data_IF_443317252141
#
_entry.id   IF_443317252141
#
_cell.length_a   1.000
_cell.length_b   1.000
_cell.length_c   1.000
_cell.angle_alpha   90.00
_cell.angle_beta   90.00
_cell.angle_gamma   90.00
#
_symmetry.space_group_name_H-M   'P 1'
#
loop_
_entity.id
_entity.type
_entity.pdbx_description
1 polymer ?
#
# COMPACT_ATOMS: atom_id res chain seq x y z
N UNK A 1 -15.26 -9.27 -26.93
CA UNK A 1 -13.72 -8.73 -27.46
C UNK A 1 -14.88 -7.40 -28.08
N UNK A 2 -14.49 -6.39 -27.43
CA UNK A 2 -15.54 -5.24 -27.63
C UNK A 2 -14.64 -3.93 -28.07
N UNK A 3 -14.43 -3.90 -29.41
CA UNK A 3 -14.10 -2.71 -30.15
C UNK A 3 -14.11 -1.39 -29.62
N UNK A 4 -14.27 -0.99 -28.33
CA UNK A 4 -14.58 0.42 -27.79
C UNK A 4 -13.16 1.60 -27.32
N UNK A 5 -11.92 0.99 -27.69
CA UNK A 5 -10.65 1.47 -26.83
C UNK A 5 -10.05 2.90 -28.56
N UNK A 6 -10.50 2.07 -29.22
CA UNK A 6 -9.40 2.99 -30.46
C UNK A 6 -9.71 4.15 -30.85
N UNK A 7 -11.28 4.28 -30.44
CA UNK A 7 -12.13 6.10 -30.48
C UNK A 7 -11.46 7.41 -29.60
N UNK A 8 -10.74 6.74 -28.98
CA UNK A 8 -10.29 7.69 -27.53
C UNK A 8 -9.19 8.68 -28.21
N UNK A 9 -8.38 8.07 -29.37
CA UNK A 9 -7.12 8.93 -29.56
C UNK A 9 -7.15 8.81 -31.24
N UNK A 10 -7.71 9.82 -31.81
CA UNK A 10 -7.63 10.33 -33.43
C UNK A 10 -6.12 10.43 -34.04
N UNK A 11 -6.24 9.67 -34.82
CA UNK A 11 -5.15 9.90 -35.60
C UNK A 11 -4.21 8.31 -35.15
N UNK A 12 -4.33 7.25 -34.11
CA UNK A 12 -3.47 6.29 -33.83
C UNK A 12 -4.61 5.39 -34.16
N UNK A 13 -4.35 4.60 -35.66
CA UNK A 13 -4.64 3.32 -36.17
C UNK A 13 -4.31 2.43 -35.11
N UNK A 14 -4.54 1.63 -34.58
CA UNK A 14 -4.35 0.17 -34.34
C UNK A 14 -3.30 0.72 -32.60
N UNK A 15 -4.00 1.36 -32.05
CA UNK A 15 -3.73 1.51 -30.49
C UNK A 15 -4.15 0.33 -29.49
N UNK A 16 -3.53 -0.86 -28.96
CA UNK A 16 -3.88 -1.45 -28.04
C UNK A 16 -2.79 -1.32 -26.86
N UNK A 17 -4.07 -1.26 -25.66
CA UNK A 17 -3.25 -1.07 -24.36
C UNK A 17 -3.22 -3.06 -24.13
N UNK A 18 -2.30 -2.72 -24.24
CA UNK A 18 -1.20 -4.43 -24.12
C UNK A 18 -1.64 -4.47 -21.85
N UNK A 19 -2.46 -5.44 -21.54
CA UNK A 19 -3.04 -5.91 -20.62
C UNK A 19 -1.74 -6.68 -19.79
N UNK A 20 -0.73 -5.88 -18.55
CA UNK A 20 0.04 -6.95 -17.97
C UNK A 20 -0.28 -6.99 -16.52
N UNK A 21 0.26 -8.54 -16.40
CA UNK A 21 -0.40 -9.06 -14.89
C UNK A 21 -1.33 -9.18 -14.23
N UNK A 22 -1.31 -9.25 -12.86
CA UNK A 22 -2.94 -9.03 -12.21
C UNK A 22 -3.31 -7.86 -11.88
N UNK A 23 -4.45 -7.61 -11.73
CA UNK A 23 -4.81 -6.33 -11.80
C UNK A 23 -6.01 -6.26 -10.65
N UNK A 24 -6.12 -5.11 -10.11
CA UNK A 24 -7.25 -4.54 -8.58
C UNK A 24 -8.84 -4.32 -9.69
N UNK A 25 -9.08 -4.80 -8.44
CA UNK A 25 -10.99 -4.67 -9.06
C UNK A 25 -11.87 -3.46 -9.57
N UNK A 26 -10.57 -2.06 -9.87
CA UNK A 26 -10.91 -1.01 -10.93
C UNK A 26 -10.03 -1.46 -11.88
N UNK A 27 -8.93 -2.36 -12.07
CA UNK A 27 -8.76 -2.69 -13.68
C UNK A 27 -6.96 -2.21 -13.56
N UNK A 28 -6.46 -1.71 -12.63
CA UNK A 28 -5.19 -0.98 -12.29
C UNK A 28 -4.31 -1.83 -12.69
N UNK A 29 -3.12 -2.14 -12.98
CA UNK A 29 -2.55 -3.24 -12.50
C UNK A 29 -1.66 -3.24 -11.95
N UNK A 30 -1.20 -4.45 -11.00
CA UNK A 30 -0.30 -4.82 -10.03
C UNK A 30 1.28 -4.74 -10.31
N UNK A 31 2.18 -3.78 -10.00
CA UNK A 31 3.59 -3.99 -10.11
C UNK A 31 4.07 -3.01 -9.65
N UNK A 32 4.62 -3.97 -8.33
CA UNK A 32 5.24 -3.37 -7.10
C UNK A 32 6.67 -3.05 -7.24
N UNK A 33 7.69 -3.01 -8.76
CA UNK A 33 8.40 -3.20 -8.89
C UNK A 33 8.56 -1.37 -9.14
N UNK A 34 7.40 -1.05 -10.00
CA UNK A 34 7.52 0.07 -10.33
C UNK A 34 7.35 1.03 -9.34
N UNK A 35 7.06 1.05 -8.05
CA UNK A 35 7.01 1.57 -6.94
C UNK A 35 8.38 1.66 -6.38
N UNK A 36 9.23 0.95 -6.41
CA UNK A 36 10.37 0.59 -5.98
C UNK A 36 11.35 1.51 -6.68
N UNK A 37 11.15 1.52 -8.17
CA UNK A 37 12.22 2.21 -9.07
C UNK A 37 11.39 4.22 -9.20
N UNK A 38 10.42 3.85 -8.87
CA UNK A 38 10.05 5.44 -8.86
C UNK A 38 10.45 6.47 -7.15
N UNK A 39 10.47 5.30 -6.31
CA UNK A 39 11.55 5.86 -5.31
C UNK A 39 12.23 6.42 -5.18
N UNK A 40 13.65 5.50 -5.54
CA UNK A 40 15.03 5.68 -6.12
C UNK A 40 14.74 6.51 -6.84
N UNK A 41 14.67 7.33 -8.26
CA UNK A 41 15.05 8.27 -9.02
C UNK A 41 14.00 9.58 -8.69
N UNK A 42 12.92 9.02 -8.20
CA UNK A 42 12.55 10.07 -7.36
C UNK A 42 13.76 11.13 -6.31
N UNK A 43 13.94 10.60 -5.19
CA UNK A 43 14.97 10.58 -4.13
C UNK A 43 16.03 10.70 -4.96
N UNK A 44 16.68 10.16 -6.11
CA UNK A 44 18.18 10.93 -6.54
C UNK A 44 17.89 11.67 -6.91
N UNK A 45 16.82 12.36 -8.17
CA UNK A 45 16.83 13.71 -8.83
C UNK A 45 16.47 15.01 -7.38
N UNK A 46 15.97 14.56 -6.75
CA UNK A 46 15.54 15.55 -6.09
C UNK A 46 16.46 15.75 -4.25
N UNK A 47 17.05 15.02 -3.83
CA UNK A 47 17.73 14.44 -2.74
C UNK A 47 16.98 14.63 -1.57
N UNK A 48 15.77 14.42 -1.41
CA UNK A 48 14.74 15.09 -0.57
C UNK A 48 14.17 14.08 -0.22
N UNK A 49 14.12 13.56 1.42
CA UNK A 49 13.16 12.46 2.22
C UNK A 49 11.98 12.64 1.63
N UNK A 50 11.45 10.97 1.45
CA UNK A 50 10.28 11.01 0.31
C UNK A 50 8.94 10.03 1.74
N UNK A 51 8.04 10.20 1.20
CA UNK A 51 6.95 9.53 2.04
C UNK A 51 5.82 9.15 0.99
N UNK A 52 5.77 7.82 1.33
CA UNK A 52 4.47 7.36 0.55
C UNK A 52 3.37 7.52 1.23
N UNK A 53 2.46 8.57 0.82
CA UNK A 53 1.30 9.55 1.21
C UNK A 53 -0.16 8.59 1.14
N UNK A 54 0.16 8.05 0.09
CA UNK A 54 -0.70 7.41 -0.46
C UNK A 54 -0.99 5.80 -0.78
N UNK A 55 -0.79 4.92 -0.87
CA UNK A 55 -0.88 3.87 -1.74
C UNK A 55 -1.78 2.19 -1.11
N UNK A 56 -2.33 1.56 -2.24
CA UNK A 56 -3.43 0.61 -1.80
C UNK A 56 -4.12 0.19 -3.04
N UNK A 57 -5.05 -0.53 -3.12
CA UNK A 57 -5.92 -1.44 -3.62
C UNK A 57 -7.57 -1.22 -3.63
N UNK A 58 -8.37 -1.18 -4.54
CA UNK A 58 -9.46 -2.15 -4.61
C UNK A 58 -9.53 -3.16 -4.96
N UNK A 59 -10.45 -3.69 -3.91
CA UNK A 59 -10.65 -5.41 -3.95
C UNK A 59 -11.89 -5.84 -3.92
N UNK A 60 -12.54 -6.78 -4.44
CA UNK A 60 -13.92 -6.93 -4.40
C UNK A 60 -14.31 -7.17 -2.91
N UNK A 61 -14.03 -7.87 -2.38
CA UNK A 61 -14.39 -8.08 -0.61
C UNK A 61 -15.81 -8.75 -0.85
N UNK A 62 -15.81 -9.74 -1.34
CA UNK A 62 -16.97 -10.44 -1.91
C UNK A 62 -16.94 -11.67 -0.90
N UNK A 63 -16.04 -12.23 0.23
CA UNK A 63 -15.85 -12.90 0.92
C UNK A 63 -15.71 -13.28 2.35
N UNK A 64 -17.16 -13.18 3.61
CA UNK A 64 -16.89 -12.90 4.58
C UNK A 64 -16.16 -14.39 5.05
N UNK A 65 -15.95 -13.71 6.55
CA UNK A 65 -15.27 -15.04 7.97
C UNK A 65 -16.51 -15.15 8.70
N UNK A 66 -16.54 -16.24 9.51
CA UNK A 66 -17.77 -16.83 10.22
C UNK A 66 -17.82 -15.78 10.84
N UNK A 67 -17.12 -14.72 11.74
CA UNK A 67 -17.16 -13.75 12.67
C UNK A 67 -17.67 -12.62 11.86
N UNK A 68 -17.99 -12.36 10.43
CA UNK A 68 -18.80 -11.52 10.06
C UNK A 68 -17.80 -10.06 9.55
N UNK A 69 -16.39 -10.79 9.91
CA UNK A 69 -14.96 -10.06 9.16
C UNK A 69 -14.96 -9.72 7.41
N UNK A 70 -14.02 -8.99 6.73
CA UNK A 70 -13.95 -9.03 5.19
C UNK A 70 -12.94 -10.26 5.35
N UNK A 71 -12.68 -11.53 4.09
CA UNK A 71 -11.29 -11.69 3.73
C UNK A 71 -10.91 -11.32 2.47
N UNK A 72 -10.03 -10.78 2.66
CA UNK A 72 -9.55 -9.81 1.75
C UNK A 72 -7.88 -10.18 1.50
N UNK A 73 -7.55 -11.37 1.32
CA UNK A 73 -6.16 -11.80 0.91
C UNK A 73 -5.91 -11.32 -0.06
N UNK A 74 -6.26 -10.75 -1.12
CA UNK A 74 -5.53 -9.90 -1.98
C UNK A 74 -4.84 -8.48 -1.89
N UNK A 75 -5.53 -7.96 -0.84
CA UNK A 75 -5.49 -6.50 -0.60
C UNK A 75 -3.92 -6.54 0.39
N UNK A 76 -3.91 -7.90 1.35
CA UNK A 76 -3.28 -8.32 2.58
C UNK A 76 -1.42 -8.63 1.07
N UNK A 77 -1.82 -9.00 0.30
CA UNK A 77 -0.74 -9.59 -0.97
C UNK A 77 -0.17 -8.58 -1.53
N UNK A 78 -1.21 -7.17 -2.18
CA UNK A 78 -0.71 -6.21 -2.72
C UNK A 78 0.02 -5.45 -1.90
N UNK A 79 -0.70 -5.39 -0.17
CA UNK A 79 0.32 -4.46 0.43
C UNK A 79 1.67 -5.10 0.76
N UNK A 80 1.43 -6.46 1.07
CA UNK A 80 3.18 -6.63 1.25
C UNK A 80 3.83 -6.56 0.27
N UNK A 81 3.73 -6.84 -0.63
CA UNK A 81 4.62 -6.43 -1.88
C UNK A 81 5.02 -5.44 -2.04
N UNK A 82 3.88 -4.42 -1.87
CA UNK A 82 4.78 -2.63 -2.24
C UNK A 82 5.17 -2.32 -0.82
N UNK A 83 5.22 -2.87 0.13
CA UNK A 83 5.76 -2.80 1.13
C UNK A 83 7.34 -2.83 1.47
N UNK A 84 7.32 -4.46 0.77
CA UNK A 84 8.69 -4.84 0.61
C UNK A 84 9.56 -4.40 -0.77
N UNK A 85 8.98 -3.37 -1.96
CA UNK A 85 9.61 -2.83 -2.75
C UNK A 85 9.77 -1.34 -1.85
N UNK A 86 8.86 -0.83 -1.10
CA UNK A 86 9.73 0.05 -0.27
C UNK A 86 11.36 0.01 0.32
N UNK A 87 10.84 -0.84 1.03
CA UNK A 87 12.39 -1.44 1.70
C UNK A 87 13.33 -1.94 0.89
N UNK A 88 12.89 -2.09 -0.43
CA UNK A 88 13.82 -2.61 -1.15
C UNK A 88 14.55 -1.25 -2.01
N UNK A 89 13.83 0.07 -2.27
CA UNK A 89 14.06 1.17 -2.66
C UNK A 89 14.75 1.96 -1.67
N UNK A 90 15.03 1.57 -0.01
CA UNK A 90 15.32 2.07 1.18
C UNK A 90 16.96 1.66 1.20
N UNK A 91 16.63 0.49 0.87
CA UNK A 91 18.62 -0.44 0.90
C UNK A 91 19.00 -0.26 -0.38
N UNK A 92 18.62 0.60 -1.23
CA UNK A 92 18.78 0.97 -2.80
C UNK A 92 19.42 2.55 -2.57
N UNK A 93 19.27 3.12 -1.52
CA UNK A 93 19.31 4.61 -0.35
C UNK A 93 18.46 5.56 -0.56
N UNK A 94 17.22 5.29 -0.88
CA UNK A 94 16.46 6.28 -1.41
C UNK A 94 16.10 6.24 0.59
N UNK A 95 15.97 8.10 0.42
CA UNK A 95 15.39 8.00 2.52
C UNK A 95 13.91 8.52 2.24
N UNK A 96 13.33 7.27 2.30
CA UNK A 96 11.88 7.30 2.67
C UNK A 96 11.64 6.87 4.09
N UNK A 97 10.96 7.79 4.31
CA UNK A 97 10.28 7.94 5.88
C UNK A 97 9.16 7.53 6.60
N UNK A 98 7.97 7.40 5.82
CA UNK A 98 6.67 6.62 6.14
C UNK A 98 6.52 6.42 4.70
N UNK A 99 5.22 5.81 5.14
CA UNK A 99 4.30 4.60 4.42
C UNK A 99 2.83 4.77 4.83
N UNK A 100 1.91 5.37 3.74
CA UNK A 100 0.27 5.67 3.98
C UNK A 100 -0.30 4.59 3.50
N UNK A 101 -1.00 3.71 3.98
CA UNK A 101 -2.09 2.99 3.53
C UNK A 101 -3.36 3.66 2.77
N UNK A 102 -3.43 3.91 1.50
CA UNK A 102 -4.79 4.47 1.39
C UNK A 102 -6.40 3.19 1.19
N UNK A 103 -6.64 3.04 2.34
CA UNK A 103 -7.40 3.59 3.15
C UNK A 103 -7.67 2.88 4.40
N UNK A 104 -7.92 3.97 5.40
CA UNK A 104 -8.29 3.53 7.10
C UNK A 104 -9.82 2.72 6.79
N UNK A 105 -10.71 3.39 6.09
CA UNK A 105 -12.24 2.91 6.18
C UNK A 105 -12.34 3.00 4.08
N UNK A 106 -13.71 1.95 4.07
CA UNK A 106 -14.36 1.83 3.07
C UNK A 106 -14.73 3.80 2.84
N UNK A 107 -14.65 4.12 1.16
CA UNK A 107 -15.56 5.46 1.23
C UNK A 107 -15.92 5.95 0.18
N UNK A 108 -16.17 7.26 -0.47
CA UNK A 108 -16.61 7.32 -1.89
C UNK A 108 -15.56 7.43 -2.71
N UNK A 109 -15.43 6.64 -3.81
CA UNK A 109 -14.31 6.39 -4.39
C UNK A 109 -14.16 7.39 -5.34
N UNK A 110 -15.04 8.37 -5.70
CA UNK A 110 -15.09 9.60 -6.80
C UNK A 110 -15.69 8.92 -7.68
N UNK A 111 -15.10 8.76 -8.81
CA UNK A 111 -16.41 8.41 -10.47
C UNK A 111 -16.96 6.91 -9.98
N UNK A 112 -16.47 6.21 -9.07
CA UNK A 112 -16.72 4.20 -8.95
C UNK A 112 -17.89 4.90 -7.75
N UNK A 113 -17.80 5.60 -7.26
CA UNK A 113 -18.87 6.29 -5.99
C UNK A 113 -18.22 4.90 -4.46
N UNK A 114 -19.70 4.38 -4.46
CA UNK A 114 -19.22 3.20 -3.31
C UNK A 114 -19.09 1.73 -3.83
N UNK A 115 -18.49 1.76 -5.12
CA UNK A 115 -19.00 0.35 -5.67
C UNK A 115 -17.28 -0.05 -5.42
N UNK A 116 -16.21 0.71 -5.42
CA UNK A 116 -14.62 0.01 -4.98
C UNK A 116 -14.38 0.53 -3.97
N UNK A 117 -13.95 -0.59 -3.23
CA UNK A 117 -13.37 -0.76 -1.36
C UNK A 117 -11.92 -0.38 -1.37
N UNK A 118 -11.63 0.55 -0.60
CA UNK A 118 -10.03 0.42 -0.62
C UNK A 118 -9.39 0.24 0.53
N UNK A 119 -10.75 0.52 1.54
CA UNK A 119 -10.31 0.81 3.06
C UNK A 119 -9.66 -0.59 3.75
N UNK A 120 -9.23 -0.79 4.84
CA UNK A 120 -9.14 -1.65 5.90
C UNK A 120 -9.97 -2.20 7.18
N UNK A 121 -10.58 -1.05 6.78
CA UNK A 121 -12.17 -1.35 7.76
C UNK A 121 -13.02 -1.05 6.64
N UNK A 122 -14.45 -2.24 6.61
CA UNK A 122 -15.65 -1.85 6.04
C UNK A 122 -16.03 -1.18 6.65
N UNK A 123 -17.00 -0.25 6.00
CA UNK A 123 -18.21 0.58 6.40
C UNK A 123 -19.23 -0.09 5.87
N UNK A 124 -20.32 -0.68 6.42
CA UNK A 124 -21.79 -0.86 6.42
C UNK A 124 -22.33 0.34 5.93
N UNK A 125 -23.08 0.63 4.78
CA UNK A 125 -23.62 1.78 4.70
C UNK A 125 -25.62 2.09 5.02
N UNK A 126 -25.89 1.10 5.15
CA UNK A 126 -27.01 1.16 6.19
C UNK A 126 -27.11 1.24 7.52
N UNK A 127 -26.05 1.07 8.29
CA UNK A 127 -26.08 1.23 9.48
C UNK A 127 -25.11 2.33 10.27
N UNK A 128 -24.00 2.12 8.91
CA UNK A 128 -22.65 2.82 9.33
C UNK A 128 -21.68 1.82 10.29
N UNK A 129 -22.37 0.82 10.51
CA UNK A 129 -21.23 0.10 11.41
C UNK A 129 -19.62 -0.29 10.67
N UNK A 130 -18.73 -0.21 11.38
CA UNK A 130 -17.33 -0.56 10.68
C UNK A 130 -16.73 -1.98 11.69
N UNK A 131 -15.84 -2.69 10.37
CA UNK A 131 -15.86 -3.96 10.53
C UNK A 131 -14.47 -4.51 9.95
N UNK A 132 -13.07 -4.19 11.18
CA UNK A 132 -11.99 -4.36 10.59
C UNK A 132 -11.93 -5.44 9.85
N UNK A 133 -11.63 -5.50 8.53
CA UNK A 133 -11.06 -6.30 7.84
C UNK A 133 -9.65 -7.06 8.05
N UNK A 134 -9.70 -8.60 7.69
CA UNK A 134 -7.87 -9.17 7.68
C UNK A 134 -6.97 -8.65 7.13
N UNK A 135 -6.88 -7.73 6.17
CA UNK A 135 -5.77 -6.85 5.98
C UNK A 135 -5.38 -5.64 7.24
N UNK A 136 -6.93 -4.81 7.98
CA UNK A 136 -6.66 -4.53 9.12
C UNK A 136 -5.64 -5.17 9.95
N UNK A 137 -5.99 -6.23 10.46
CA UNK A 137 -5.29 -7.21 11.36
C UNK A 137 -3.72 -7.59 11.13
N UNK A 138 -3.85 -7.92 9.94
CA UNK A 138 -2.19 -8.04 9.38
C UNK A 138 -1.58 -6.52 9.22
N UNK A 139 -2.02 -5.85 8.93
CA UNK A 139 -1.30 -4.27 8.66
C UNK A 139 -0.76 -3.56 10.15
N UNK A 140 -1.78 -3.75 11.18
CA UNK A 140 -1.30 -3.47 12.49
C UNK A 140 0.00 -4.25 12.98
N UNK A 141 -0.49 -5.49 12.76
CA UNK A 141 0.95 -6.66 13.00
C UNK A 141 2.10 -6.01 12.63
N UNK A 142 2.06 -6.03 11.39
CA UNK A 142 3.17 -5.41 10.77
C UNK A 142 3.85 -4.17 11.40
N UNK A 143 2.96 -3.67 11.37
CA UNK A 143 3.82 -1.97 11.87
C UNK A 143 3.74 -1.96 13.69
N UNK A 144 3.38 -2.92 14.15
CA UNK A 144 3.85 -3.26 15.71
C UNK A 144 5.08 -3.95 15.59
N UNK A 145 5.22 -5.43 14.90
CA UNK A 145 6.36 -5.43 14.71
C UNK A 145 7.74 -4.66 14.16
N UNK A 146 7.46 -3.97 13.06
CA UNK A 146 8.44 -3.12 12.63
C UNK A 146 8.78 -2.24 14.12
N UNK A 147 7.56 -1.45 14.59
CA UNK A 147 8.15 -0.78 15.50
C UNK A 147 9.14 -1.89 16.81
N UNK A 148 8.93 -2.87 16.64
CA UNK A 148 9.80 -3.62 17.80
C UNK A 148 11.25 -3.70 17.74
N UNK A 149 11.12 -3.70 15.85
CA UNK A 149 12.78 -4.23 15.52
C UNK A 149 13.33 -2.57 15.14
N UNK A 150 12.71 -1.47 15.46
CA UNK A 150 13.21 -0.20 15.90
C UNK A 150 13.88 0.15 16.66
N UNK A 151 13.16 -0.58 17.91
CA UNK A 151 13.18 -0.30 19.19
C UNK A 151 14.63 -1.14 19.96
N UNK A 152 14.96 -2.34 19.12
CA UNK A 152 15.88 -3.40 19.30
C UNK A 152 17.32 -2.89 18.99
N UNK A 153 17.07 -1.99 17.74
CA UNK A 153 18.66 -1.79 16.81
C UNK A 153 19.06 -0.36 17.68
N UNK A 154 17.90 0.24 18.37
CA UNK A 154 18.57 1.95 19.03
C UNK A 154 18.52 1.67 20.26
N UNK A 155 18.84 0.23 20.90
CA UNK A 155 19.71 0.09 22.58
C UNK A 155 20.97 0.15 22.44
N UNK A 156 21.29 1.60 23.05
CA UNK A 156 22.78 2.09 23.36
C UNK A 156 23.69 1.22 24.56
N UNK A 157 24.70 0.71 23.66
CA UNK A 157 25.57 0.05 24.65
C UNK A 157 26.69 0.89 25.15
N UNK A 158 26.32 1.12 26.62
CA UNK A 158 26.16 1.73 27.48
C UNK A 158 27.52 1.38 28.60
N UNK A 159 29.09 1.62 27.49
CA UNK A 159 30.16 1.48 28.40
C UNK A 159 30.81 2.64 29.61
N UNK A 160 30.38 2.10 30.68
CA UNK A 160 30.67 3.10 31.75
C UNK A 160 32.28 3.84 31.64
N UNK A 161 31.51 5.43 31.78
CA UNK A 161 32.30 6.04 32.05
C UNK A 161 33.22 6.12 33.26
N UNK A 162 35.15 6.29 33.12
CA UNK A 162 35.77 6.12 34.25
C UNK A 162 35.37 7.46 35.18
N UNK A 163 34.99 7.03 36.52
CA UNK A 163 35.13 7.80 37.74
C UNK A 163 36.26 8.86 38.00
N UNK A 164 36.48 9.83 37.69
CA UNK A 164 37.28 10.70 38.61
C UNK A 164 36.87 11.13 39.75
N UNK A 165 37.91 10.91 40.78
CA UNK A 165 37.85 10.84 41.86
C UNK A 165 37.98 12.48 42.49
N UNK A 166 37.60 13.07 43.21
CA UNK A 166 38.17 15.02 43.31
C UNK A 166 39.35 15.24 43.40
#
# INVERSE_FOLDING_TARGET
>A
AGDAEVEAFPGVADLRFTTRGPRTDIGWEIEPRGLEELLVDTHHRTGLPLIVTENGAACADTVRTPDGAVDDEDRIDYLREHLAATERARNAGADVRAYVVWTLLDNFEWAEGYTKTFGLVHVDRDDLSRRPKQSFRWFSQFAHAATSVASADSAPGVAPRPRTSP
#
